data_IF_372133610417
#
_entry.id   IF_372133610417
#
_cell.length_a   1.000
_cell.length_b   1.000
_cell.length_c   1.000
_cell.angle_alpha   90.00
_cell.angle_beta   90.00
_cell.angle_gamma   90.00
#
_symmetry.space_group_name_H-M   'P 1'
#
loop_
_entity.id
_entity.type
_entity.pdbx_description
1 polymer ?
#
# COMPACT_ATOMS: atom_id res chain seq x y z
N UNK A 1 -18.21 36.45 -10.17
CA UNK A 1 -17.53 35.59 -9.20
C UNK A 1 -17.20 34.53 -10.03
N UNK A 2 -16.53 34.29 -10.96
CA UNK A 2 -16.18 33.31 -11.31
C UNK A 2 -14.79 32.69 -10.93
N UNK A 3 -13.61 33.15 -10.10
CA UNK A 3 -12.01 32.68 -9.35
C UNK A 3 -12.71 31.67 -8.11
N UNK A 4 -13.34 32.23 -7.25
CA UNK A 4 -13.50 31.00 -6.50
C UNK A 4 -13.82 29.86 -6.99
N UNK A 5 -14.48 29.20 -7.60
CA UNK A 5 -14.82 27.84 -8.40
C UNK A 5 -14.08 27.37 -8.94
N UNK A 6 -13.04 27.94 -9.82
CA UNK A 6 -11.77 27.33 -10.26
C UNK A 6 -11.15 27.22 -9.08
N UNK A 7 -10.61 27.71 -7.97
CA UNK A 7 -9.91 27.23 -6.83
C UNK A 7 -10.37 26.21 -5.93
N UNK A 8 -11.42 25.83 -5.99
CA UNK A 8 -12.11 24.48 -5.11
C UNK A 8 -11.92 23.51 -6.28
N UNK A 9 -12.61 23.60 -7.40
CA UNK A 9 -12.12 22.64 -8.43
C UNK A 9 -10.81 22.16 -8.86
N UNK A 10 -9.95 23.26 -8.73
CA UNK A 10 -8.49 22.89 -8.89
C UNK A 10 -7.78 22.05 -7.20
N UNK A 11 -8.57 22.39 -6.26
CA UNK A 11 -8.39 21.96 -4.93
C UNK A 11 -8.64 20.36 -5.14
N UNK A 12 -9.96 20.08 -5.42
CA UNK A 12 -10.04 19.25 -5.00
C UNK A 12 -9.72 17.90 -5.87
N UNK A 13 -9.35 17.94 -7.28
CA UNK A 13 -9.10 17.78 -7.53
C UNK A 13 -7.11 16.80 -7.66
N UNK A 14 -6.12 18.02 -6.87
CA UNK A 14 -5.38 17.80 -6.14
C UNK A 14 -5.73 16.60 -5.03
N UNK A 15 -6.41 16.66 -4.42
CA UNK A 15 -6.51 16.11 -2.76
C UNK A 15 -7.00 14.35 -3.37
N UNK A 16 -7.78 14.02 -4.54
CA UNK A 16 -8.60 13.27 -4.70
C UNK A 16 -7.18 12.05 -5.97
N UNK A 17 -6.30 12.84 -6.28
CA UNK A 17 -4.68 12.22 -6.83
C UNK A 17 -4.33 11.66 -6.08
N UNK A 18 -3.92 12.74 -5.10
CA UNK A 18 -3.30 12.56 -3.40
C UNK A 18 -3.75 11.22 -2.73
N UNK A 19 -4.89 11.14 -2.74
CA UNK A 19 -6.07 10.27 -1.95
C UNK A 19 -5.63 9.13 -2.60
N UNK A 20 -5.40 8.81 -4.01
CA UNK A 20 -5.73 7.57 -4.84
C UNK A 20 -4.05 7.13 -4.84
N UNK A 21 -2.77 8.05 -5.02
CA UNK A 21 -1.30 7.78 -4.31
C UNK A 21 -1.25 7.04 -3.25
N UNK A 22 -1.72 7.39 -2.50
CA UNK A 22 -1.67 6.86 -0.94
C UNK A 22 -2.42 5.81 -0.74
N UNK A 23 -4.03 5.46 -1.65
CA UNK A 23 -4.38 4.48 -1.58
C UNK A 23 -3.77 3.18 -2.26
N UNK A 24 -2.85 3.53 -2.92
CA UNK A 24 -2.24 2.62 -3.85
C UNK A 24 -0.56 2.34 -3.26
N UNK A 25 -0.10 3.45 -2.50
CA UNK A 25 0.84 2.89 -1.42
C UNK A 25 0.66 2.00 -0.65
N UNK A 26 -0.39 2.80 0.39
CA UNK A 26 -1.07 1.21 1.06
C UNK A 26 -1.49 0.32 0.78
N UNK A 27 -2.11 -0.12 -0.40
CA UNK A 27 -2.44 -1.43 -0.62
C UNK A 27 -1.32 -2.49 -0.94
N UNK A 28 0.01 -2.07 -1.64
CA UNK A 28 1.43 -2.03 -2.05
C UNK A 28 2.07 -2.03 -0.85
N UNK A 29 1.87 -2.08 -0.13
CA UNK A 29 2.17 -2.21 1.55
C UNK A 29 1.73 -3.25 2.09
N UNK A 30 0.62 -3.41 2.12
CA UNK A 30 -0.44 -4.87 2.75
C UNK A 30 -0.29 -6.21 1.94
N UNK A 31 0.02 -6.12 0.30
CA UNK A 31 0.16 -7.36 -0.46
C UNK A 31 1.52 -7.38 -0.40
N UNK A 32 2.72 -6.91 -0.36
CA UNK A 32 4.11 -7.33 0.52
C UNK A 32 4.24 -7.60 1.41
N UNK A 33 3.31 -7.40 2.58
CA UNK A 33 3.75 -8.00 4.01
C UNK A 33 2.74 -9.07 3.80
N UNK A 34 1.72 -8.95 3.38
CA UNK A 34 1.14 -10.82 2.99
C UNK A 34 1.98 -11.70 1.83
N UNK A 35 2.39 -11.39 0.75
CA UNK A 35 3.19 -12.02 0.36
C UNK A 35 4.50 -12.43 1.65
N UNK A 36 5.38 -12.02 2.02
CA UNK A 36 6.18 -12.19 3.25
C UNK A 36 5.80 -12.69 3.96
N UNK A 37 4.65 -13.28 4.46
CA UNK A 37 4.24 -14.33 5.00
C UNK A 37 3.29 -15.31 4.30
N UNK A 38 3.44 -15.34 3.45
CA UNK A 38 2.74 -16.63 2.38
C UNK A 38 3.96 -16.93 2.32
N UNK A 39 5.35 -16.82 1.86
CA UNK A 39 6.44 -17.09 1.88
C UNK A 39 7.16 -17.88 3.19
N UNK A 40 6.66 -17.20 4.08
CA UNK A 40 7.01 -18.25 5.45
C UNK A 40 6.45 -19.64 5.72
N UNK A 41 4.74 -19.51 5.14
CA UNK A 41 4.50 -20.61 5.36
C UNK A 41 4.91 -21.50 4.34
N UNK A 42 5.32 -21.88 3.33
CA UNK A 42 5.14 -22.03 2.21
C UNK A 42 6.76 -22.89 2.36
N UNK A 43 7.72 -22.08 2.98
CA UNK A 43 8.67 -22.70 3.92
C UNK A 43 8.76 -23.97 5.23
N UNK A 44 8.51 -24.77 4.10
CA UNK A 44 8.67 -26.05 5.80
C UNK A 44 10.07 -25.86 7.06
N UNK A 45 10.09 -24.85 7.48
CA UNK A 45 11.01 -24.28 8.25
C UNK A 45 10.57 -25.23 9.44
N UNK A 46 11.77 -26.15 10.33
CA UNK A 46 11.30 -26.90 11.56
C UNK A 46 11.58 -25.53 12.51
N UNK A 47 10.41 -25.32 13.35
CA UNK A 47 10.33 -24.66 14.13
C UNK A 47 11.36 -23.65 14.40
N UNK A 48 11.42 -22.85 13.55
CA UNK A 48 12.51 -21.60 13.49
C UNK A 48 11.86 -20.91 15.17
N UNK A 49 12.81 -20.29 16.05
CA UNK A 49 12.59 -19.20 17.03
C UNK A 49 12.11 -18.28 16.25
N UNK A 50 10.78 -17.61 16.75
CA UNK A 50 10.35 -16.18 16.87
C UNK A 50 11.14 -15.35 16.63
N UNK A 51 12.65 -14.97 16.92
CA UNK A 51 13.41 -14.15 16.73
C UNK A 51 13.89 -14.31 15.51
N UNK A 52 14.14 -15.78 15.12
CA UNK A 52 14.82 -16.00 13.56
C UNK A 52 13.65 -15.73 12.51
N UNK A 53 12.72 -16.09 12.90
CA UNK A 53 11.22 -15.94 11.93
C UNK A 53 11.47 -14.27 11.22
N UNK A 54 11.79 -13.35 12.43
CA UNK A 54 11.33 -11.72 12.11
C UNK A 54 12.57 -11.24 11.75
N UNK A 55 14.02 -12.23 11.83
CA UNK A 55 15.03 -11.80 11.18
C UNK A 55 14.93 -12.30 9.55
N UNK A 56 13.90 -13.01 9.32
CA UNK A 56 13.85 -13.40 7.87
C UNK A 56 13.17 -12.83 7.15
N UNK A 57 11.93 -12.30 7.91
CA UNK A 57 11.16 -11.17 7.45
C UNK A 57 11.68 -10.06 6.99
N UNK A 58 12.33 -9.33 7.79
CA UNK A 58 13.25 -8.15 7.92
C UNK A 58 13.89 -8.35 6.77
N UNK A 59 14.80 -9.48 6.28
CA UNK A 59 15.07 -9.50 5.10
C UNK A 59 14.49 -9.53 4.01
N UNK A 60 13.02 -10.11 3.79
CA UNK A 60 12.59 -10.16 3.03
C UNK A 60 11.67 -8.87 2.70
N UNK A 61 11.84 -8.38 3.49
CA UNK A 61 11.05 -7.02 3.25
C UNK A 61 12.14 -5.30 3.06
N UNK A 62 13.30 -5.89 3.29
CA UNK A 62 14.78 -5.20 2.88
C UNK A 62 14.64 -5.59 1.60
N UNK A 63 14.74 -6.90 0.74
CA UNK A 63 14.68 -7.62 -0.58
C UNK A 63 13.97 -6.73 -1.13
N UNK A 64 12.00 -6.85 -0.68
CA UNK A 64 11.17 -6.54 -1.52
C UNK A 64 11.14 -4.66 -1.87
N UNK A 65 11.62 -3.73 -0.75
CA UNK A 65 12.37 -2.36 -0.97
C UNK A 65 13.42 -2.82 -2.02
N UNK A 66 14.38 -3.15 -2.18
CA UNK A 66 15.60 -3.07 -3.10
C UNK A 66 15.15 -3.41 -4.58
N UNK A 67 14.20 -4.57 -4.61
CA UNK A 67 13.63 -5.19 -6.10
C UNK A 67 12.70 -4.10 -6.42
N UNK A 68 11.73 -3.07 -5.65
CA UNK A 68 10.93 -1.92 -6.15
C UNK A 68 11.52 -1.46 -7.25
N UNK A 69 13.14 -1.56 -7.90
CA UNK A 69 13.48 -0.57 -8.96
C UNK A 69 14.14 0.51 -8.15
N UNK A 70 14.58 0.49 -7.28
CA UNK A 70 15.23 2.03 -6.36
C UNK A 70 16.73 1.61 -6.20
N UNK A 71 17.01 2.98 -6.35
CA UNK A 71 18.61 3.14 -6.54
C UNK A 71 18.81 3.46 -5.12
N UNK A 72 19.27 2.73 -3.93
CA UNK A 72 19.73 2.89 -2.92
C UNK A 72 20.87 3.61 -2.33
N UNK A 73 20.96 5.34 -2.33
CA UNK A 73 22.13 5.51 -2.28
C UNK A 73 22.86 5.87 -0.53
N UNK A 74 23.70 5.67 -0.39
CA UNK A 74 24.09 6.02 0.64
C UNK A 74 24.28 7.17 1.82
N UNK A 75 23.99 7.53 2.49
CA UNK A 75 24.11 8.88 3.17
C UNK A 75 22.15 9.44 3.53
N UNK A 76 22.18 10.10 4.88
CA UNK A 76 20.88 10.40 5.44
C UNK A 76 20.40 11.41 4.96
N UNK A 77 21.52 12.62 3.54
CA UNK A 77 20.47 13.16 2.79
C UNK A 77 21.21 12.95 1.98
N UNK A 78 19.68 13.06 0.93
CA UNK A 78 19.97 12.88 -0.77
C UNK A 78 20.97 14.37 -1.26
N UNK A 79 22.02 14.32 -1.71
CA UNK A 79 22.34 15.31 -2.63
C UNK A 79 21.99 16.10 -3.54
N UNK A 80 22.26 17.38 -3.55
CA UNK A 80 21.36 18.37 -4.19
C UNK A 80 21.32 17.80 -5.65
N UNK A 81 22.33 17.14 -6.41
CA UNK A 81 21.96 16.67 -7.25
C UNK A 81 21.22 15.60 -7.51
N UNK A 82 20.95 14.20 -7.13
CA UNK A 82 20.41 13.15 -6.71
C UNK A 82 18.70 14.07 -6.78
N UNK A 83 18.78 15.17 -5.48
CA UNK A 83 16.82 15.85 -5.16
C UNK A 83 16.57 16.31 -6.76
N UNK A 84 17.19 17.19 -7.52
CA UNK A 84 17.51 17.64 -8.69
C UNK A 84 16.78 16.60 -9.98
N UNK A 85 17.81 15.23 -9.54
CA UNK A 85 17.04 14.43 -10.84
C UNK A 85 15.71 13.76 -10.54
N UNK A 86 15.35 13.57 -9.39
CA UNK A 86 14.24 12.98 -8.86
C UNK A 86 12.96 14.15 -9.00
N UNK A 87 13.41 15.45 -9.00
CA UNK A 87 12.24 16.51 -9.19
C UNK A 87 12.16 16.36 -10.81
N UNK A 88 13.07 16.22 -11.59
CA UNK A 88 12.97 16.20 -12.43
C UNK A 88 12.49 15.43 -13.57
N UNK A 89 12.54 13.96 -13.07
CA UNK A 89 11.82 12.90 -12.99
C UNK A 89 9.83 13.24 -13.05
N UNK A 90 10.16 13.52 -11.66
CA UNK A 90 8.74 13.54 -11.28
C UNK A 90 7.92 15.10 -12.18
N UNK A 91 8.29 15.67 -12.08
CA UNK A 91 7.72 17.36 -12.65
C UNK A 91 8.38 17.86 -14.13
N UNK A 92 9.08 16.63 -15.18
CA UNK A 92 9.18 17.22 -16.82
C UNK A 92 8.40 18.90 -17.33
N UNK A 93 7.37 18.97 -17.45
CA UNK A 93 6.72 19.84 -17.82
C UNK A 93 7.31 21.01 -17.03
N UNK A 94 7.63 21.03 -15.63
CA UNK A 94 8.22 22.29 -14.74
C UNK A 94 9.38 22.67 -14.95
N UNK A 95 9.99 21.66 -15.29
CA UNK A 95 11.67 21.89 -14.88
C UNK A 95 11.49 22.22 -16.82
N UNK A 96 11.28 21.69 -17.69
CA UNK A 96 11.50 22.27 -19.03
C UNK A 96 11.18 23.89 -19.16
N UNK A 97 9.53 24.74 -18.55
CA UNK A 97 9.57 25.65 -18.52
C UNK A 97 10.54 26.68 -17.64
N UNK A 98 10.54 25.72 -16.60
CA UNK A 98 12.17 27.09 -16.11
C UNK A 98 13.42 27.18 -16.36
N UNK A 99 13.74 25.99 -17.64
CA UNK A 99 15.18 26.53 -18.14
C UNK A 99 14.79 26.56 -19.61
N UNK A 100 13.68 26.23 -20.16
CA UNK A 100 13.35 26.72 -21.59
C UNK A 100 13.52 28.32 -21.59
N UNK A 101 12.22 29.06 -20.89
CA UNK A 101 12.30 30.65 -20.66
C UNK A 101 13.09 31.51 -20.45
N UNK A 102 14.25 31.22 -19.29
CA UNK A 102 15.38 31.97 -19.25
C UNK A 102 16.58 31.43 -20.83
N UNK A 103 16.45 30.81 -21.23
CA UNK A 103 17.01 30.20 -22.50
C UNK A 103 17.02 31.22 -23.77
N UNK A 104 15.53 31.00 -23.56
CA UNK A 104 14.82 31.49 -24.90
C UNK A 104 15.11 32.82 -24.50
N UNK A 105 15.24 33.63 -23.59
CA UNK A 105 14.66 35.01 -22.99
C UNK A 105 17.07 35.56 -23.18
N UNK A 106 17.60 34.76 -23.04
CA UNK A 106 18.80 34.58 -22.86
C UNK A 106 19.80 35.28 -24.31
N UNK A 107 19.13 34.25 -25.17
CA UNK A 107 19.31 34.33 -26.48
C UNK A 107 18.83 35.40 -27.16
N UNK A 108 17.68 36.04 -26.89
CA UNK A 108 16.60 37.29 -27.44
C UNK A 108 17.99 38.34 -26.89
N UNK A 109 18.11 38.52 -25.69
CA UNK A 109 19.46 39.55 -24.83
C UNK A 109 20.35 39.65 -25.73
N UNK A 110 20.85 38.74 -25.98
CA UNK A 110 22.75 38.70 -26.40
C UNK A 110 22.45 38.50 -28.04
N UNK A 111 21.58 38.84 -29.04
CA UNK A 111 21.54 39.37 -30.52
C UNK A 111 20.26 40.44 -30.57
N UNK A 112 20.41 41.47 -29.38
CA UNK A 112 19.96 42.64 -29.19
C UNK A 112 21.20 43.56 -29.34
N UNK A 113 22.58 43.14 -28.97
CA UNK A 113 23.43 43.87 -29.19
C UNK A 113 24.31 43.91 -30.58
N UNK A 114 23.59 43.56 -31.52
CA UNK A 114 24.10 43.74 -32.64
C UNK A 114 23.20 44.46 -33.49
N UNK A 115 24.11 45.63 -33.75
CA UNK A 115 23.29 47.37 -34.03
C UNK A 115 23.02 47.22 -35.81
N UNK A 116 23.54 46.67 -36.69
CA UNK A 116 23.83 46.65 -37.68
C UNK A 116 22.74 46.59 -38.73
N UNK A 117 22.32 45.26 -38.09
CA UNK A 117 20.75 44.44 -38.96
C UNK A 117 19.47 45.08 -38.61
N UNK A 118 18.65 44.92 -39.68
CA UNK A 118 17.43 45.25 -39.67
C UNK A 118 16.53 44.93 -39.02
N UNK A 119 15.21 44.98 -38.22
CA UNK A 119 14.97 44.40 -36.88
C UNK A 119 14.00 43.36 -37.27
N UNK A 120 13.58 43.26 -38.42
CA UNK A 120 12.75 42.51 -39.11
C UNK A 120 13.87 41.02 -39.18
N UNK A 121 15.08 41.27 -39.75
CA UNK A 121 15.65 39.62 -39.87
C UNK A 121 16.18 39.08 -38.68
N UNK A 122 16.04 40.02 -37.72
CA UNK A 122 16.62 39.74 -36.29
C UNK A 122 15.57 38.92 -35.82
N UNK A 123 14.60 39.18 -35.68
CA UNK A 123 13.53 38.59 -34.95
C UNK A 123 13.16 37.11 -35.76
N UNK A 124 13.11 37.58 -36.74
CA UNK A 124 12.82 36.08 -37.51
C UNK A 124 13.99 34.85 -37.41
N UNK A 125 15.59 35.27 -36.92
CA UNK A 125 16.38 34.39 -36.55
C UNK A 125 16.94 34.23 -35.22
N UNK A 126 16.34 35.20 -34.01
CA UNK A 126 15.62 34.67 -32.96
C UNK A 126 14.43 33.80 -32.86
N UNK A 127 13.52 33.86 -33.24
CA UNK A 127 12.26 32.66 -33.76
C UNK A 127 13.12 31.91 -33.63
N UNK A 128 13.72 30.87 -35.17
CA UNK A 128 13.99 30.34 -35.28
C UNK A 128 15.38 29.31 -34.25
N UNK A 129 16.12 30.19 -33.98
CA UNK A 129 16.99 29.30 -32.74
C UNK A 129 16.30 29.41 -31.67
N UNK A 130 15.00 30.50 -31.27
CA UNK A 130 14.33 30.11 -29.92
C UNK A 130 13.53 28.65 -30.43
N UNK A 131 12.68 28.27 -30.91
CA UNK A 131 12.32 26.98 -31.75
C UNK A 131 13.03 25.86 -31.22
N UNK A 132 14.78 25.80 -31.91
CA UNK A 132 15.79 24.59 -31.90
C UNK A 132 15.81 25.22 -30.19
N UNK A 133 16.22 26.06 -29.61
CA UNK A 133 16.62 25.84 -28.51
C UNK A 133 15.99 24.78 -27.38
N UNK A 134 14.34 25.09 -27.63
CA UNK A 134 13.19 24.52 -26.93
C UNK A 134 13.08 23.25 -27.42
N UNK A 135 12.97 22.58 -28.50
CA UNK A 135 13.31 21.67 -28.81
C UNK A 135 14.41 20.75 -28.37
N UNK A 136 15.39 21.37 -28.63
CA UNK A 136 16.52 20.59 -27.94
C UNK A 136 16.46 20.14 -26.65
N UNK A 137 16.10 20.94 -25.58
CA UNK A 137 15.59 21.20 -23.80
C UNK A 137 14.70 19.98 -23.84
N UNK A 138 13.69 19.94 -25.07
CA UNK A 138 12.73 19.33 -24.81
C UNK A 138 12.93 17.69 -24.38
N UNK A 139 14.18 17.14 -25.94
CA UNK A 139 14.27 16.25 -26.37
C UNK A 139 15.46 15.55 -24.71
N UNK A 140 16.15 16.55 -24.27
CA UNK A 140 17.29 16.40 -22.84
C UNK A 140 16.34 15.93 -21.90
N UNK A 141 14.84 16.79 -21.65
CA UNK A 141 14.35 16.21 -20.34
C UNK A 141 13.76 15.06 -20.55
N UNK A 142 12.92 14.61 -21.68
CA UNK A 142 12.57 13.49 -21.99
C UNK A 142 13.40 12.28 -21.73
N UNK A 143 14.29 12.42 -22.98
CA UNK A 143 15.45 11.18 -22.77
C UNK A 143 16.39 11.13 -21.12
N UNK A 144 16.33 12.35 -20.42
CA UNK A 144 16.41 12.04 -19.26
C UNK A 144 15.53 11.47 -18.47
N UNK A 145 14.06 11.87 -18.67
CA UNK A 145 13.39 10.97 -17.54
C UNK A 145 13.20 9.76 -17.96
N UNK A 146 13.35 9.30 -19.84
CA UNK A 146 13.50 7.68 -20.19
C UNK A 146 14.53 7.25 -18.96
N UNK A 147 15.76 7.74 -19.34
CA UNK A 147 16.55 7.03 -18.58
C UNK A 147 16.33 7.19 -16.81
N UNK A 148 16.14 7.47 -16.53
CA UNK A 148 15.70 8.03 -14.75
C UNK A 148 14.52 6.58 -14.56
N UNK A 149 13.71 6.69 -15.47
CA UNK A 149 12.75 5.94 -15.27
C UNK A 149 12.82 4.17 -15.58
N UNK A 150 14.26 4.00 -16.25
CA UNK A 150 14.66 2.81 -16.42
C UNK A 150 15.68 2.81 -15.13
N UNK A 151 16.45 3.32 -14.91
CA UNK A 151 17.75 3.44 -13.89
C UNK A 151 17.12 3.29 -12.18
N UNK A 152 15.73 4.12 -12.31
CA UNK A 152 14.62 3.60 -10.76
C UNK A 152 15.21 5.08 -10.35
N UNK A 153 14.30 5.61 -9.40
CA UNK A 153 14.01 7.01 -8.89
C UNK A 153 15.44 6.32 -7.50
N UNK A 154 16.34 7.37 -7.15
CA UNK A 154 17.26 7.23 -6.27
C UNK A 154 16.17 7.54 -4.90
N UNK A 155 16.66 6.70 -4.45
CA UNK A 155 15.93 6.65 -2.54
C UNK A 155 16.87 6.67 -1.58
N UNK A 156 16.97 7.74 -0.50
CA UNK A 156 18.09 7.36 0.23
C UNK A 156 18.21 6.38 1.38
N UNK A 157 18.84 5.57 2.06
CA UNK A 157 18.59 4.73 2.40
C UNK A 157 17.75 5.22 4.13
N UNK A 158 17.55 6.42 4.18
CA UNK A 158 16.53 6.81 5.85
C UNK A 158 15.11 6.15 5.00
N UNK A 159 14.47 7.06 3.91
CA UNK A 159 13.42 6.78 3.63
C UNK A 159 13.48 5.23 2.74
N UNK A 160 13.97 4.07 2.73
CA UNK A 160 14.60 2.54 2.50
C UNK A 160 14.02 2.04 3.61
N UNK A 161 14.53 3.04 5.03
CA UNK A 161 14.31 1.85 6.31
C UNK A 161 12.93 2.81 6.55
N UNK A 162 12.38 4.08 6.47
CA UNK A 162 11.02 4.21 7.12
C UNK A 162 9.95 3.27 6.02
N UNK A 163 10.50 3.12 5.24
CA UNK A 163 9.41 2.15 4.21
C UNK A 163 9.41 0.88 4.91
N UNK A 164 10.48 0.43 5.19
CA UNK A 164 10.37 -1.25 6.06
C UNK A 164 9.82 -1.15 7.73
N UNK A 165 9.74 -0.04 8.25
CA UNK A 165 9.23 0.43 9.31
C UNK A 165 7.45 0.55 8.77
N UNK A 166 7.36 0.87 7.73
CA UNK A 166 5.93 1.20 7.75
C UNK A 166 5.39 -0.37 7.54
N UNK A 167 6.07 -1.46 6.75
CA UNK A 167 5.39 -2.06 6.40
C UNK A 167 5.28 -3.34 7.99
N UNK A 168 6.02 -3.00 8.30
CA UNK A 168 6.00 -3.58 10.15
C UNK A 168 5.10 -3.32 10.79
N UNK A 169 4.78 -1.93 10.72
CA UNK A 169 3.03 -1.15 11.65
C UNK A 169 2.27 -1.55 10.12
N UNK A 170 2.32 -2.21 9.08
CA UNK A 170 0.88 -2.73 8.91
C UNK A 170 0.71 -4.39 9.01
N UNK A 171 2.24 -5.07 9.26
CA UNK A 171 1.93 -6.44 10.21
C UNK A 171 1.51 -6.16 11.23
N UNK A 172 1.52 -5.53 12.27
CA UNK A 172 1.18 -5.15 13.54
C UNK A 172 -0.18 -5.48 13.14
N UNK A 173 -0.41 -4.33 12.76
CA UNK A 173 -2.16 -4.00 12.63
C UNK A 173 -2.89 -5.06 12.12
N UNK A 174 -2.21 -5.96 10.75
CA UNK A 174 -3.10 -6.96 10.75
C UNK A 174 -2.93 -8.26 11.60
N UNK A 175 -1.94 -8.28 11.98
CA UNK A 175 -1.67 -9.45 13.29
C UNK A 175 -2.52 -9.19 14.50
N UNK A 176 -2.96 -7.90 14.54
CA UNK A 176 -3.70 -7.57 15.82
C UNK A 176 -5.32 -7.77 15.15
N UNK A 177 -5.92 -7.90 14.31
CA UNK A 177 -6.87 -7.99 13.52
C UNK A 177 -7.25 -9.18 13.31
N UNK A 178 -5.85 -10.03 13.21
CA UNK A 178 -6.32 -11.47 12.79
C UNK A 178 -6.27 -12.21 14.85
N UNK A 179 -5.65 -12.24 15.37
CA UNK A 179 -5.44 -12.48 16.59
C UNK A 179 -7.32 -12.01 17.29
N UNK A 180 -7.54 -10.99 17.33
CA UNK A 180 -9.03 -10.39 17.54
C UNK A 180 -10.41 -11.39 16.67
N UNK A 181 -10.26 -11.32 15.32
CA UNK A 181 -11.07 -12.64 14.65
C UNK A 181 -10.97 -13.90 15.31
N UNK A 182 -9.48 -14.77 15.51
CA UNK A 182 -9.55 -15.91 16.59
C UNK A 182 -10.28 -15.86 17.81
N UNK A 183 -9.96 -14.48 18.57
CA UNK A 183 -10.81 -14.83 19.85
C UNK A 183 -12.33 -14.99 19.57
N UNK A 184 -13.10 -13.97 18.62
CA UNK A 184 -14.21 -14.31 18.13
C UNK A 184 -14.46 -15.42 18.19
N UNK A 185 -13.80 -15.98 16.98
CA UNK A 185 -14.65 -17.36 16.52
C UNK A 185 -14.00 -18.84 18.07
N UNK A 186 -12.89 -18.47 18.71
CA UNK A 186 -13.02 -19.44 19.56
C UNK A 186 -13.83 -19.33 20.78
N UNK A 187 -14.88 -17.86 20.88
CA UNK A 187 -16.01 -17.50 21.89
C UNK A 187 -16.92 -18.34 21.54
N UNK A 188 -17.24 -17.70 19.65
CA UNK A 188 -18.70 -18.43 19.13
C UNK A 188 -18.47 -20.33 19.63
N UNK A 189 -17.13 -20.86 19.15
CA UNK A 189 -17.29 -22.18 18.95
C UNK A 189 -17.15 -22.99 20.71
N UNK A 190 -16.66 -21.91 21.78
CA UNK A 190 -17.10 -22.33 23.13
C UNK A 190 -18.60 -22.36 23.40
N UNK A 191 -19.25 -20.99 22.97
CA UNK A 191 -20.68 -21.22 22.96
C UNK A 191 -21.40 -21.86 22.37
N UNK A 192 -21.19 -22.28 21.14
CA UNK A 192 -21.89 -23.60 20.93
C UNK A 192 -21.23 -25.02 21.30
N UNK A 193 -20.20 -25.38 21.72
CA UNK A 193 -20.21 -26.79 22.58
C UNK A 193 -20.81 -26.40 24.11
N UNK A 194 -21.00 -25.45 24.90
CA UNK A 194 -22.18 -25.46 25.83
C UNK A 194 -23.33 -25.40 25.26
N UNK A 195 -23.77 -24.69 24.39
CA UNK A 195 -25.21 -25.18 23.90
C UNK A 195 -25.51 -26.40 23.80
N UNK A 196 -24.57 -27.41 23.09
CA UNK A 196 -24.47 -28.52 22.79
C UNK A 196 -24.36 -29.51 23.57
N UNK A 197 -23.37 -29.09 24.46
CA UNK A 197 -23.60 -29.65 25.96
C UNK A 197 -25.03 -29.67 26.79
N UNK A 198 -25.28 -28.48 26.93
CA UNK A 198 -26.55 -28.34 27.54
C UNK A 198 -28.20 -29.44 26.79
N UNK A 199 -27.89 -28.98 25.52
CA UNK A 199 -29.06 -30.10 24.75
C UNK A 199 -28.81 -31.33 25.10
N UNK A 200 -27.41 -31.96 24.99
CA UNK A 200 -27.23 -33.49 25.05
C UNK A 200 -27.46 -33.89 26.69
N UNK A 201 -27.59 -32.73 27.59
CA UNK A 201 -28.10 -33.14 28.63
C UNK A 201 -29.58 -32.94 28.50
N UNK A 202 -30.34 -32.24 28.47
CA UNK A 202 -31.71 -32.12 28.36
C UNK A 202 -32.38 -33.30 27.21
N UNK A 203 -31.81 -33.68 26.43
CA UNK A 203 -31.81 -35.56 25.63
C UNK A 203 -31.78 -36.00 26.53
N UNK A 204 -31.24 -37.05 27.17
CA UNK A 204 -30.70 -37.37 28.55
C UNK A 204 -31.40 -37.53 29.29
N UNK A 205 -32.42 -36.54 30.24
CA UNK A 205 -33.27 -36.41 30.99
C UNK A 205 -34.41 -36.30 30.83
N UNK A 206 -34.91 -36.10 29.21
CA UNK A 206 -35.96 -36.67 28.73
C UNK A 206 -36.04 -37.52 28.28
N UNK A 207 -34.81 -38.53 27.73
CA UNK A 207 -35.06 -40.17 27.57
C UNK A 207 -35.06 -41.12 28.95
N UNK A 208 -34.25 -40.45 30.18
CA UNK A 208 -35.13 -41.06 31.62
C UNK A 208 -36.45 -40.87 31.90
N UNK A 209 -36.75 -39.78 31.86
CA UNK A 209 -38.46 -39.40 31.83
C UNK A 209 -39.54 -40.29 31.51
N UNK A 210 -39.02 -40.39 29.60
CA UNK A 210 -39.70 -41.27 29.21
C UNK A 210 -39.58 -42.48 29.26
N UNK A 211 -38.27 -43.04 29.76
CA UNK A 211 -38.33 -44.48 30.32
C UNK A 211 -38.83 -44.58 31.62
N UNK A 212 -38.94 -43.77 32.64
CA UNK A 212 -40.01 -44.26 34.07
C UNK A 212 -41.04 -43.92 33.53
N UNK A 213 -41.66 -43.25 32.87
CA UNK A 213 -43.18 -43.45 32.60
C UNK A 213 -43.67 -44.51 31.89
N UNK A 214 -42.81 -45.16 30.67
CA UNK A 214 -43.34 -46.66 30.67
C UNK A 214 -43.28 -47.55 31.13
N UNK A 215 -42.15 -47.45 32.65
CA UNK A 215 -42.45 -48.17 33.66
C UNK A 215 -43.39 -48.12 34.54
N UNK A 216 -44.20 -46.87 34.68
CA UNK A 216 -45.14 -46.84 35.58
C UNK A 216 -46.50 -47.00 34.79
N UNK A 217 -46.82 -46.85 33.33
CA UNK A 217 -47.43 -47.19 32.67
C UNK A 217 -47.26 -49.18 32.33
N UNK A 218 -46.45 -49.76 32.35
CA UNK A 218 -46.42 -51.48 32.55
C UNK A 218 -46.78 -52.11 34.03
N UNK A 219 -46.84 -51.04 35.01
CA UNK A 219 -47.22 -51.36 36.46
C UNK A 219 -48.36 -51.30 36.62
N UNK A 220 -49.60 -50.76 36.22
CA UNK A 220 -50.72 -50.15 36.33
C UNK A 220 -51.95 -51.41 35.62
N UNK A 221 -51.02 -52.05 34.39
CA UNK A 221 -52.04 -53.11 33.78
C UNK A 221 -51.75 -54.71 34.13
N UNK A 222 -51.54 -54.37 35.10
CA UNK A 222 -51.19 -56.19 36.32
C UNK A 222 -51.89 -56.00 37.68
N UNK A 223 -52.88 -55.35 37.15
CA UNK A 223 -53.86 -55.70 38.45
C UNK A 223 -55.37 -55.98 38.05
N UNK A 224 -56.14 -57.38 38.32
CA UNK A 224 -57.21 -57.46 38.87
C UNK A 224 -57.74 -58.01 39.75
N UNK A 225 -58.12 -56.70 40.80
CA UNK A 225 -59.30 -57.38 41.72
C UNK A 225 -59.45 -58.85 42.01
N UNK A 226 -59.34 -58.56 43.79
CA UNK A 226 -59.95 -59.64 45.28
C UNK A 226 -60.57 -60.99 44.26
N UNK A 227 -60.33 -61.93 45.28
CA UNK A 227 -61.57 -62.72 46.12
C UNK A 227 -60.80 -63.48 47.08
N UNK A 228 -60.41 -63.75 48.21
CA UNK A 228 -61.02 -64.60 49.58
C UNK A 228 -61.65 -66.02 49.08
N UNK A 229 -60.11 -66.66 49.75
CA UNK A 229 -60.40 -67.02 51.13
C UNK A 229 -59.69 -67.88 51.53
#
# INVERSE_FOLDING_TARGET
MPTLFMFSFSGESRHLGKMREIANETKHSSETVRWAEDALEHIDAPVMNHRETEEHLLKLYQKSVKDSGVNIVPGDQLGIHHRIANYTAANPIKVLATLALPSVAWIFYGNTGKQHLDFSVKLMHTRVFGQFATISILLGVIGFKEFMDYNGRFITEREANDRVEEMQHVRQELMSRLHADKEQVQAQQQKIKSAHDQDVKNHNVHSKKKKVQKQSETQDATDPVASTV
#
